data_IF_551474373529
#
_entry.id   IF_551474373529
#
_cell.length_a   1.000
_cell.length_b   1.000
_cell.length_c   1.000
_cell.angle_alpha   90.00
_cell.angle_beta   90.00
_cell.angle_gamma   90.00
#
_symmetry.space_group_name_H-M   'P 1'
#
loop_
_entity.id
_entity.type
_entity.pdbx_description
1 polymer ?
#
# COMPACT_ATOMS: atom_id res chain seq x y z
N UNK A 1 29.63 54.71 9.41
CA UNK A 1 29.96 53.03 9.01
C UNK A 1 29.28 52.52 9.84
N UNK A 2 28.10 51.89 9.65
CA UNK A 2 27.07 51.04 10.13
C UNK A 2 27.48 49.34 10.04
N UNK A 3 28.50 48.69 10.62
CA UNK A 3 28.44 47.53 10.37
C UNK A 3 27.12 46.54 11.19
N UNK A 4 26.60 46.08 10.26
CA UNK A 4 25.18 45.45 10.45
C UNK A 4 25.99 43.59 11.28
N UNK A 5 25.58 43.55 12.30
CA UNK A 5 25.63 42.25 13.11
C UNK A 5 25.00 41.15 12.01
N UNK A 6 25.76 40.43 11.70
CA UNK A 6 25.60 38.97 11.24
C UNK A 6 24.97 38.10 11.94
N UNK A 7 23.40 38.24 11.39
CA UNK A 7 22.71 37.17 12.54
C UNK A 7 23.94 35.28 12.00
N UNK A 8 24.13 34.93 13.28
CA UNK A 8 24.56 33.52 12.87
C UNK A 8 23.87 32.73 12.69
N UNK A 9 23.71 32.07 11.57
CA UNK A 9 22.92 30.75 11.06
C UNK A 9 22.23 29.97 12.02
N UNK A 10 20.83 30.01 12.73
CA UNK A 10 20.71 28.94 13.86
C UNK A 10 20.93 27.85 13.35
N UNK A 11 21.53 27.42 12.77
CA UNK A 11 22.01 25.90 12.03
C UNK A 11 23.16 25.39 12.66
N UNK A 12 23.89 25.98 13.21
CA UNK A 12 24.49 24.87 13.94
C UNK A 12 24.01 23.80 14.48
N UNK A 13 24.45 22.61 13.96
CA UNK A 13 24.22 21.79 14.58
C UNK A 13 24.18 21.12 15.80
N UNK A 14 23.86 21.70 16.74
CA UNK A 14 24.41 21.19 18.34
C UNK A 14 24.91 20.00 18.60
N UNK A 15 26.12 19.69 19.17
CA UNK A 15 26.25 17.92 18.73
C UNK A 15 25.29 17.56 19.79
N UNK A 16 24.80 16.46 18.86
CA UNK A 16 23.51 15.54 19.28
C UNK A 16 24.34 14.77 20.73
N UNK A 17 23.59 15.48 22.14
CA UNK A 17 23.82 14.81 23.48
C UNK A 17 22.61 13.68 23.09
N UNK A 18 24.00 12.12 22.76
CA UNK A 18 23.10 11.00 22.99
C UNK A 18 23.01 10.46 24.55
N UNK A 19 22.21 10.46 24.91
CA UNK A 19 21.62 9.42 26.33
C UNK A 19 21.42 8.29 26.37
N UNK A 20 21.84 7.33 27.21
CA UNK A 20 22.01 6.10 26.93
C UNK A 20 20.72 5.94 27.62
N UNK A 21 20.33 4.72 26.85
CA UNK A 21 19.00 4.26 27.08
C UNK A 21 17.46 5.01 26.07
N UNK A 22 17.72 5.64 25.31
CA UNK A 22 16.81 6.23 24.55
C UNK A 22 16.72 6.10 23.43
N UNK A 23 15.72 5.03 22.63
CA UNK A 23 15.52 4.31 21.16
C UNK A 23 15.74 5.36 19.94
N UNK A 24 15.27 6.78 20.03
CA UNK A 24 15.84 7.53 18.84
C UNK A 24 16.88 8.25 18.87
N UNK A 25 17.79 7.87 19.69
CA UNK A 25 19.31 8.70 20.09
C UNK A 25 20.03 7.16 19.17
N UNK A 26 19.79 6.06 19.66
CA UNK A 26 20.06 4.92 19.26
C UNK A 26 20.32 4.95 17.51
N UNK A 27 18.45 4.90 16.74
CA UNK A 27 18.34 5.22 15.44
C UNK A 27 19.19 6.22 15.04
N UNK A 28 19.06 7.46 15.35
CA UNK A 28 20.39 8.85 15.05
C UNK A 28 21.72 8.45 14.73
N UNK A 29 22.43 7.51 15.84
CA UNK A 29 23.56 6.78 15.91
C UNK A 29 23.44 5.77 14.88
N UNK A 30 23.13 5.43 14.48
CA UNK A 30 22.90 4.23 13.29
C UNK A 30 23.18 5.19 11.94
N UNK A 31 21.57 5.72 11.79
CA UNK A 31 22.39 6.96 10.68
C UNK A 31 23.53 7.51 10.57
N UNK A 32 24.07 8.03 11.11
CA UNK A 32 24.97 9.08 11.58
C UNK A 32 26.60 8.17 11.37
N UNK A 33 26.64 6.48 11.66
CA UNK A 33 27.72 6.04 11.35
C UNK A 33 27.63 5.41 9.92
N UNK A 34 26.47 4.96 9.30
CA UNK A 34 25.93 4.77 7.76
C UNK A 34 25.46 5.40 7.26
N UNK A 35 26.46 6.57 6.41
CA UNK A 35 26.44 7.52 5.72
C UNK A 35 25.96 7.24 4.11
N UNK A 36 26.10 6.33 3.88
CA UNK A 36 25.74 5.34 2.51
C UNK A 36 24.24 5.27 2.75
N UNK A 37 23.58 5.24 1.25
CA UNK A 37 22.04 5.15 1.08
C UNK A 37 21.86 3.82 1.38
N UNK A 38 20.60 3.44 2.20
CA UNK A 38 20.27 1.98 3.09
C UNK A 38 19.33 1.17 1.78
N UNK A 39 20.09 0.83 0.68
CA UNK A 39 19.37 0.17 -0.20
C UNK A 39 19.13 -1.56 -0.16
N UNK A 40 19.28 -1.84 1.25
CA UNK A 40 18.97 -2.68 1.69
C UNK A 40 17.03 -2.85 2.27
N UNK A 41 17.32 -2.08 2.77
CA UNK A 41 15.54 -1.65 3.69
C UNK A 41 14.95 -0.73 2.50
N UNK A 42 15.59 -0.14 1.31
CA UNK A 42 14.68 0.13 0.44
C UNK A 42 14.08 -1.03 -0.25
N UNK A 43 15.14 -1.93 -0.73
CA UNK A 43 14.45 -2.94 -1.30
C UNK A 43 12.73 -3.57 -1.06
N UNK A 44 12.87 -3.77 0.34
CA UNK A 44 12.31 -4.45 1.23
C UNK A 44 10.60 -3.51 1.24
N UNK A 45 11.18 -2.17 1.33
CA UNK A 45 9.68 -1.30 1.22
C UNK A 45 9.32 -0.98 0.05
N UNK A 46 10.06 -1.17 -0.91
CA UNK A 46 9.44 -1.50 -2.54
C UNK A 46 8.94 -2.22 -2.72
N UNK A 47 9.35 -3.87 -2.40
CA UNK A 47 8.36 -5.22 -3.02
C UNK A 47 7.62 -4.99 -1.99
N UNK A 48 7.23 -4.82 -0.68
CA UNK A 48 6.33 -4.85 0.16
C UNK A 48 4.95 -3.76 -0.53
N UNK A 49 5.72 -2.66 -0.52
CA UNK A 49 4.62 -1.67 -1.61
C UNK A 49 4.03 -2.53 -2.78
N UNK A 50 4.70 -2.77 -3.51
CA UNK A 50 4.66 -3.54 -4.94
C UNK A 50 3.41 -4.86 -4.66
N UNK A 51 3.77 -5.61 -4.05
CA UNK A 51 2.93 -6.78 -3.20
C UNK A 51 1.79 -6.33 -2.63
N UNK A 52 1.94 -5.31 -2.17
CA UNK A 52 0.37 -5.01 -1.58
C UNK A 52 -0.06 -4.34 -2.77
N UNK A 53 0.00 -3.59 -3.67
CA UNK A 53 -0.41 -2.92 -4.41
C UNK A 53 -0.79 -3.69 -5.65
N UNK A 54 -0.29 -4.76 -5.85
CA UNK A 54 -0.76 -5.62 -7.27
C UNK A 54 -2.20 -6.08 -7.07
N UNK A 55 -2.94 -6.65 -5.89
CA UNK A 55 -4.20 -7.15 -5.77
C UNK A 55 -5.31 -6.37 -5.89
N UNK A 56 -4.83 -4.96 -5.51
CA UNK A 56 -5.51 -3.80 -5.02
C UNK A 56 -6.05 -2.77 -6.55
N UNK A 57 -4.86 -3.21 -7.48
CA UNK A 57 -5.14 -2.79 -8.95
C UNK A 57 -5.52 -3.92 -10.28
N UNK A 58 -4.95 -4.81 -9.77
CA UNK A 58 -5.66 -6.41 -10.92
C UNK A 58 -7.13 -6.49 -10.69
N UNK A 59 -7.53 -6.00 -9.74
CA UNK A 59 -9.15 -6.04 -9.02
C UNK A 59 -10.03 -5.60 -10.29
N UNK A 60 -9.82 -4.37 -10.84
CA UNK A 60 -10.33 -3.50 -12.18
C UNK A 60 -10.90 -4.20 -12.94
N UNK A 61 -9.74 -5.51 -13.64
CA UNK A 61 -9.95 -6.03 -15.26
C UNK A 61 -11.46 -6.39 -14.58
N UNK A 62 -11.14 -7.38 -13.24
CA UNK A 62 -11.80 -8.51 -13.59
C UNK A 62 -13.40 -8.61 -12.65
N UNK A 63 -13.25 -7.24 -11.94
CA UNK A 63 -14.69 -7.45 -10.97
C UNK A 63 -15.95 -6.90 -12.37
N UNK A 64 -15.63 -6.35 -13.20
CA UNK A 64 -16.52 -6.29 -13.98
C UNK A 64 -17.13 -7.46 -14.73
N UNK A 65 -16.77 -8.99 -15.22
CA UNK A 65 -16.71 -9.94 -15.00
C UNK A 65 -17.18 -10.53 -14.29
N UNK A 66 -16.85 -10.63 -12.77
CA UNK A 66 -17.37 -11.27 -11.51
C UNK A 66 -19.04 -10.64 -11.38
N UNK A 67 -19.58 -8.97 -11.47
CA UNK A 67 -20.56 -8.63 -11.26
C UNK A 67 -21.42 -9.11 -12.72
N UNK A 68 -20.94 -9.72 -13.76
CA UNK A 68 -21.67 -9.42 -14.52
C UNK A 68 -22.38 -11.06 -14.51
N UNK A 69 -21.81 -12.46 -13.64
CA UNK A 69 -21.69 -13.68 -13.48
C UNK A 69 -22.19 -13.50 -12.15
N UNK A 70 -22.32 -12.66 -11.39
CA UNK A 70 -23.69 -12.76 -9.82
C UNK A 70 -24.72 -12.06 -10.67
N UNK A 71 -25.23 -11.97 -12.02
CA UNK A 71 -26.39 -10.94 -12.13
C UNK A 71 -27.21 -10.35 -11.47
N UNK A 72 -26.28 -9.30 -10.86
CA UNK A 72 -26.98 -8.60 -10.45
C UNK A 72 -27.79 -7.41 -10.83
N UNK A 73 -26.92 -7.07 -12.10
CA UNK A 73 -27.22 -5.91 -12.64
C UNK A 73 -28.57 -6.97 -14.29
N UNK A 74 -29.34 -6.20 -14.37
CA UNK A 74 -30.68 -6.25 -14.83
C UNK A 74 -30.10 -5.85 -16.60
N UNK A 75 -29.18 -4.97 -16.55
CA UNK A 75 -29.03 -4.11 -18.13
C UNK A 75 -27.20 -4.53 -17.66
N UNK A 76 -26.57 -4.78 -18.85
CA UNK A 76 -25.39 -4.49 -19.33
C UNK A 76 -24.60 -2.82 -18.77
N UNK A 77 -25.43 -2.15 -19.49
CA UNK A 77 -24.85 -0.54 -18.80
C UNK A 77 -25.08 0.03 -17.20
N UNK A 78 -25.77 -0.83 -16.43
CA UNK A 78 -25.47 -0.56 -14.78
C UNK A 78 -24.30 -1.63 -14.48
N UNK A 79 -23.82 -2.46 -15.07
CA UNK A 79 -22.34 -3.40 -14.21
C UNK A 79 -21.32 -2.22 -13.87
N UNK A 80 -21.29 -1.43 -14.81
CA UNK A 80 -20.10 -0.85 -14.01
C UNK A 80 -20.77 0.28 -13.18
N UNK A 81 -21.61 0.83 -12.65
CA UNK A 81 -22.12 1.18 -11.89
C UNK A 81 -21.96 0.90 -10.29
N UNK A 82 -22.77 -0.73 -10.61
CA UNK A 82 -22.10 -1.34 -9.51
C UNK A 82 -20.62 -2.29 -9.25
N UNK A 83 -19.71 -2.05 -10.12
CA UNK A 83 -18.44 -1.75 -9.85
C UNK A 83 -17.94 -0.81 -9.49
N UNK A 84 -18.39 0.11 -9.90
CA UNK A 84 -18.03 1.54 -8.62
C UNK A 84 -18.43 1.69 -7.71
N UNK A 85 -19.15 1.41 -7.23
CA UNK A 85 -19.53 0.48 -5.32
C UNK A 85 -19.06 0.22 -4.95
N UNK A 86 -18.38 -1.16 -5.46
CA UNK A 86 -17.22 -2.17 -4.92
C UNK A 86 -16.06 -1.40 -4.58
N UNK A 87 -15.61 -0.43 -5.89
CA UNK A 87 -14.09 0.22 -5.41
C UNK A 87 -14.73 1.03 -4.20
N UNK A 88 -15.48 2.10 -4.30
CA UNK A 88 -16.06 2.62 -3.53
C UNK A 88 -16.02 2.52 -2.31
N UNK A 89 -16.45 1.16 -1.75
CA UNK A 89 -16.39 0.81 -0.69
C UNK A 89 -15.27 0.41 0.21
N UNK A 90 -14.06 0.49 -0.64
CA UNK A 90 -12.70 0.22 -0.44
C UNK A 90 -12.06 1.63 0.09
N UNK A 91 -12.64 2.60 -1.12
CA UNK A 91 -11.80 4.16 -0.82
C UNK A 91 -12.27 4.39 0.54
N UNK A 92 -13.64 3.84 0.91
CA UNK A 92 -14.57 4.62 2.11
C UNK A 92 -13.55 4.37 3.04
N UNK A 93 -14.02 2.49 3.18
CA UNK A 93 -13.21 1.82 4.63
C UNK A 93 -11.75 2.96 5.06
N UNK A 94 -10.70 2.84 3.97
CA UNK A 94 -9.66 3.10 4.06
C UNK A 94 -9.44 4.83 4.31
N UNK A 95 -10.66 5.66 3.99
CA UNK A 95 -10.66 6.68 4.28
C UNK A 95 -11.00 6.82 6.28
N UNK A 96 -11.87 6.20 6.38
CA UNK A 96 -12.34 6.26 7.96
C UNK A 96 -10.90 5.49 8.98
N UNK A 97 -10.14 4.66 8.56
CA UNK A 97 -9.54 4.21 9.30
C UNK A 97 -7.86 4.53 8.71
N UNK A 98 -7.97 5.21 7.95
CA UNK A 98 -6.18 5.98 7.54
C UNK A 98 -5.59 6.83 8.25
N UNK A 99 -6.09 7.55 9.49
CA UNK A 99 -5.38 8.38 10.84
C UNK A 99 -4.96 7.16 11.59
N UNK A 100 -6.12 6.48 11.79
CA UNK A 100 -6.45 5.57 13.22
C UNK A 100 -4.82 4.77 12.94
N UNK A 101 -4.36 4.06 11.56
CA UNK A 101 -3.32 3.29 11.65
C UNK A 101 -2.55 4.15 11.41
N UNK A 102 -2.11 5.31 11.34
CA UNK A 102 -0.67 6.28 11.73
C UNK A 102 -0.84 6.37 13.10
N UNK A 103 -1.67 6.57 13.77
CA UNK A 103 -1.49 6.93 15.17
C UNK A 103 -1.19 5.29 15.80
N UNK A 104 -1.69 4.45 15.25
CA UNK A 104 -1.30 2.71 15.70
C UNK A 104 -0.08 3.05 15.31
N UNK A 105 0.57 2.84 14.46
CA UNK A 105 1.68 2.83 13.78
C UNK A 105 3.07 3.73 14.24
N UNK A 106 2.79 5.10 14.62
CA UNK A 106 3.46 5.71 16.13
C UNK A 106 3.45 4.96 17.40
N UNK A 107 2.51 4.69 17.53
CA UNK A 107 2.52 3.79 18.80
C UNK A 107 3.03 2.66 19.27
N UNK A 108 2.25 1.68 18.42
CA UNK A 108 2.90 -0.15 18.86
C UNK A 108 4.39 -0.27 17.84
N UNK A 109 4.53 0.90 16.91
CA UNK A 109 5.63 0.29 16.17
C UNK A 109 5.43 0.20 14.40
N UNK A 110 6.43 0.56 13.21
CA UNK A 110 5.75 0.19 12.25
C UNK A 110 5.74 -1.11 11.50
N UNK A 111 6.59 -1.68 12.16
CA UNK A 111 6.83 -3.06 11.69
C UNK A 111 5.68 -4.10 12.08
N UNK A 112 5.22 -3.95 13.29
CA UNK A 112 3.51 -4.68 13.61
C UNK A 112 2.74 -4.45 12.50
N UNK A 113 2.32 -3.33 12.71
CA UNK A 113 0.79 -2.74 11.90
C UNK A 113 1.69 -2.71 10.35
N UNK A 114 2.60 -3.00 9.19
CA UNK A 114 3.17 -3.30 8.47
C UNK A 114 2.41 -4.94 8.06
N UNK A 115 3.03 -5.47 9.21
CA UNK A 115 2.60 -7.29 8.96
C UNK A 115 1.37 -7.28 9.35
N UNK A 116 0.42 -6.83 10.11
CA UNK A 116 -1.24 -6.76 10.12
C UNK A 116 -1.65 -6.10 9.09
N UNK A 117 -1.14 -5.12 8.28
CA UNK A 117 -1.84 -4.70 7.15
C UNK A 117 -1.33 -5.86 5.70
N UNK A 118 -0.46 -6.22 5.79
CA UNK A 118 0.05 -7.47 4.36
C UNK A 118 -1.25 -8.56 5.17
N UNK A 119 -1.15 -9.05 6.50
CA UNK A 119 -2.19 -10.00 6.88
C UNK A 119 -3.35 -9.95 6.13
N UNK A 120 -4.25 -8.89 6.60
CA UNK A 120 -5.28 -8.71 6.30
C UNK A 120 -5.24 -8.59 4.82
N UNK A 121 -4.47 -7.87 3.59
CA UNK A 121 -4.63 -8.26 2.25
C UNK A 121 -4.88 -10.04 2.03
N UNK A 122 -3.79 -10.41 2.62
CA UNK A 122 -4.36 -11.85 2.25
C UNK A 122 -5.82 -12.35 2.48
N UNK A 123 -6.31 -12.13 3.74
CA UNK A 123 -7.40 -12.97 4.25
C UNK A 123 -7.97 -11.91 3.40
N UNK A 124 -8.62 -10.96 3.41
CA UNK A 124 -9.74 -10.82 2.83
C UNK A 124 -10.01 -10.47 1.23
N UNK A 125 -8.61 -10.49 0.98
CA UNK A 125 -9.07 -11.03 -0.95
C UNK A 125 -8.55 -12.62 -0.94
N UNK A 126 -8.09 -13.42 -0.46
CA UNK A 126 -9.10 -14.97 -0.38
C UNK A 126 -10.21 -14.77 -0.02
N UNK A 127 -11.21 -13.93 0.63
CA UNK A 127 -12.45 -14.00 0.57
C UNK A 127 -12.85 -13.46 -0.24
N UNK A 128 -12.77 -12.61 -0.95
CA UNK A 128 -13.36 -11.80 -1.94
C UNK A 128 -13.14 -12.98 -3.01
N UNK A 129 -11.87 -13.56 -3.22
CA UNK A 129 -11.93 -14.38 -4.42
C UNK A 129 -13.01 -15.65 -4.21
N UNK A 130 -13.36 -15.94 -3.15
CA UNK A 130 -14.20 -16.80 -2.57
C UNK A 130 -16.02 -16.28 -2.59
N UNK A 131 -15.81 -14.98 -3.21
CA UNK A 131 -17.12 -14.54 -2.62
C UNK A 131 -18.22 -14.59 -3.67
N UNK A 132 -19.13 -15.80 -3.22
CA UNK A 132 -20.71 -15.57 -3.91
C UNK A 132 -21.67 -14.54 -4.02
N UNK A 133 -21.61 -13.61 -2.99
CA UNK A 133 -22.74 -12.41 -3.52
C UNK A 133 -22.38 -11.21 -3.19
N UNK A 134 -23.03 -10.29 -3.84
CA UNK A 134 -22.44 -8.99 -4.25
C UNK A 134 -22.23 -8.49 -2.67
N UNK A 135 -23.22 -8.90 -1.63
CA UNK A 135 -22.92 -7.94 -0.91
C UNK A 135 -21.69 -8.60 0.23
N UNK A 136 -21.53 -10.08 -0.02
CA UNK A 136 -20.67 -10.26 0.50
C UNK A 136 -18.90 -9.76 -0.03
N UNK A 137 -18.68 -8.96 -1.41
CA UNK A 137 -17.86 -8.72 -1.88
C UNK A 137 -17.65 -7.28 -1.49
N UNK A 138 -18.71 -6.84 -1.30
CA UNK A 138 -18.70 -4.97 -0.89
C UNK A 138 -18.04 -5.38 1.02
N UNK A 139 -18.60 -6.04 2.01
CA UNK A 139 -18.48 -6.48 2.77
C UNK A 139 -16.74 -6.59 2.91
N UNK A 140 -16.46 -7.71 2.17
CA UNK A 140 -15.20 -8.32 2.24
C UNK A 140 -14.38 -7.01 2.03
N UNK A 141 -14.75 -5.92 1.10
CA UNK A 141 -13.64 -4.77 0.39
C UNK A 141 -14.15 -3.60 1.11
N UNK A 142 -14.77 -3.29 1.88
CA UNK A 142 -14.95 -2.08 3.02
C UNK A 142 -13.93 -3.23 4.10
N UNK A 143 -13.88 -3.89 4.87
CA UNK A 143 -13.08 -4.43 5.67
C UNK A 143 -11.67 -4.36 5.04
N UNK A 144 -11.47 -4.62 3.74
CA UNK A 144 -9.95 -4.76 3.46
C UNK A 144 -9.59 -2.97 3.40
N UNK A 145 -10.41 -2.64 2.71
CA UNK A 145 -10.30 -1.07 3.14
C UNK A 145 -9.51 -0.40 4.21
N UNK A 146 -10.98 -0.77 5.42
CA UNK A 146 -10.35 -0.58 6.38
C UNK A 146 -9.73 -0.93 7.57
N UNK A 147 -9.04 -2.14 7.06
CA UNK A 147 -7.87 -2.93 7.41
C UNK A 147 -6.74 -2.74 7.23
N UNK A 148 -6.72 -2.03 5.89
CA UNK A 148 -5.35 -1.71 4.93
C UNK A 148 -4.82 -0.14 4.74
N UNK A 149 -4.16 0.09 6.00
CA UNK A 149 -3.96 1.43 6.02
C UNK A 149 -2.36 1.31 5.58
N UNK A 150 -2.19 0.12 5.02
CA UNK A 150 -0.17 0.43 4.95
C UNK A 150 0.60 1.78 4.38
N UNK A 151 0.07 2.41 3.36
CA UNK A 151 0.82 3.72 3.15
C UNK A 151 1.12 4.81 3.33
N UNK A 152 0.31 4.91 4.75
CA UNK A 152 1.02 5.94 5.97
C UNK A 152 2.40 5.50 6.14
N UNK A 153 2.18 4.75 7.20
CA UNK A 153 3.48 3.82 7.99
C UNK A 153 4.52 3.38 6.84
N UNK A 154 4.30 3.11 5.68
CA UNK A 154 5.39 2.96 4.77
C UNK A 154 5.98 4.06 4.36
N UNK A 155 5.55 4.75 4.11
CA UNK A 155 6.11 6.22 3.74
C UNK A 155 7.09 6.82 4.79
N UNK A 156 6.07 6.75 6.05
CA UNK A 156 7.08 7.27 7.10
C UNK A 156 8.03 6.42 7.40
N UNK A 157 7.98 5.05 7.00
CA UNK A 157 9.34 4.15 7.64
C UNK A 157 10.34 4.88 6.91
N UNK A 158 10.36 4.85 5.15
CA UNK A 158 10.72 5.48 4.23
C UNK A 158 11.99 6.06 4.82
N UNK A 159 11.31 7.35 5.23
CA UNK A 159 11.76 8.38 5.96
C UNK A 159 12.47 8.20 7.27
N UNK A 160 11.81 7.90 7.91
CA UNK A 160 12.92 7.00 9.33
C UNK A 160 14.08 6.51 9.18
N UNK A 161 14.22 5.25 8.20
CA UNK A 161 15.12 4.68 7.88
C UNK A 161 16.60 5.72 7.13
N UNK A 162 16.47 6.79 6.41
CA UNK A 162 16.93 7.81 6.25
C UNK A 162 17.57 8.77 6.59
N UNK A 163 18.73 9.10 6.29
CA UNK A 163 19.12 10.39 6.64
C UNK A 163 18.19 11.82 5.95
N UNK A 164 18.24 12.97 5.99
CA UNK A 164 17.40 13.88 5.53
C UNK A 164 18.04 14.31 4.58
N UNK A 165 19.38 13.96 3.92
CA UNK A 165 19.76 13.93 2.70
C UNK A 165 19.08 13.49 1.85
N UNK A 166 18.51 12.11 2.19
CA UNK A 166 17.97 11.08 0.87
C UNK A 166 16.67 10.66 1.29
N UNK A 167 15.48 11.35 2.04
CA UNK A 167 14.44 11.71 2.45
C UNK A 167 13.23 11.68 0.79
N UNK A 168 13.78 12.65 -0.20
CA UNK A 168 12.95 12.27 -1.36
C UNK A 168 13.59 11.57 -2.00
N UNK A 169 14.06 11.04 -2.20
CA UNK A 169 14.78 9.39 -2.94
C UNK A 169 13.97 8.42 -1.97
N UNK A 170 13.98 8.37 -0.81
CA UNK A 170 12.84 7.30 -0.28
C UNK A 170 11.45 7.18 -0.63
N UNK A 171 10.83 8.58 -0.94
CA UNK A 171 9.17 8.48 -1.38
C UNK A 171 9.52 8.58 -2.49
N UNK A 172 10.37 9.04 -3.65
CA UNK A 172 10.45 8.43 -4.50
C UNK A 172 10.42 6.62 -5.03
N UNK A 173 11.03 6.64 -4.34
CA UNK A 173 11.04 4.80 -4.08
C UNK A 173 9.91 4.60 -4.30
N UNK A 174 8.85 4.87 -2.66
CA UNK A 174 7.82 4.44 -2.61
C UNK A 174 7.23 4.91 -3.18
N UNK A 175 6.36 6.25 -4.39
CA UNK A 175 5.98 6.52 -5.38
C UNK A 175 5.93 5.89 -6.69
N UNK A 176 7.31 5.14 -6.69
CA UNK A 176 7.45 4.67 -8.11
C UNK A 176 6.72 3.08 -7.95
N UNK A 177 7.40 2.39 -6.55
CA UNK A 177 6.55 1.12 -6.21
C UNK A 177 5.06 1.26 -6.79
N UNK A 178 4.44 2.01 -6.25
CA UNK A 178 2.88 2.49 -6.13
C UNK A 178 2.61 2.31 -8.14
N UNK A 179 3.41 3.12 -8.73
CA UNK A 179 3.26 3.49 -9.97
C UNK A 179 3.49 2.23 -10.88
N UNK A 180 4.21 1.25 -10.52
CA UNK A 180 4.67 0.01 -11.35
C UNK A 180 3.73 -0.92 -10.80
N UNK A 181 2.69 -1.21 -9.52
CA UNK A 181 1.87 -1.42 -9.11
C UNK A 181 0.53 -1.13 -9.90
N UNK A 182 -0.01 -0.08 -10.22
CA UNK A 182 -0.72 0.28 -11.04
C UNK A 182 -0.57 0.03 -12.57
N UNK A 183 -0.03 -0.03 -13.30
CA UNK A 183 0.58 -0.42 -14.46
C UNK A 183 0.42 -2.12 -14.14
N UNK A 184 0.93 -2.90 -13.68
CA UNK A 184 1.47 -4.45 -13.64
C UNK A 184 -0.08 -4.89 -13.48
N UNK A 185 -0.44 -4.62 -12.01
CA UNK A 185 -1.86 -4.66 -11.51
C UNK A 185 -2.73 -5.45 -12.34
N UNK A 186 -3.64 -4.35 -13.15
CA UNK A 186 -4.36 -4.37 -14.09
C UNK A 186 -4.15 -4.88 -15.43
N UNK A 187 -2.54 -5.55 -15.58
CA UNK A 187 -2.55 -6.00 -16.59
C UNK A 187 -2.45 -7.69 -16.70
N UNK A 188 -1.92 -8.13 -15.45
CA UNK A 188 -2.08 -9.05 -15.02
C UNK A 188 -3.63 -9.18 -14.13
N UNK A 189 -4.36 -9.07 -13.83
CA UNK A 189 -5.91 -9.20 -14.05
C UNK A 189 -6.67 -9.30 -15.43
N UNK A 190 -6.38 -8.42 -15.98
CA UNK A 190 -6.71 -8.42 -17.49
C UNK A 190 -6.35 -9.73 -18.21
N UNK A 191 -4.97 -10.33 -18.22
CA UNK A 191 -4.28 -11.24 -18.57
C UNK A 191 -4.83 -12.42 -18.25
N UNK A 192 -5.11 -12.78 -16.27
CA UNK A 192 -6.51 -13.63 -16.13
C UNK A 192 -7.34 -14.20 -15.64
N UNK A 193 -8.03 -12.91 -16.33
CA UNK A 193 -9.19 -12.75 -16.63
C UNK A 193 -9.62 -14.22 -17.73
N UNK A 194 -10.37 -14.72 -16.82
CA UNK A 194 -11.38 -15.90 -18.21
C UNK A 194 -10.50 -16.44 -18.71
N UNK A 195 -9.89 -17.51 -17.74
CA UNK A 195 -8.65 -18.19 -18.25
C UNK A 195 -9.24 -19.05 -19.59
N UNK A 196 -10.48 -19.94 -18.76
CA UNK A 196 -11.32 -20.65 -19.64
C UNK A 196 -11.50 -20.74 -20.89
N UNK A 197 -11.93 -19.04 -21.48
CA UNK A 197 -12.55 -18.79 -22.82
C UNK A 197 -10.88 -17.84 -23.48
N UNK A 198 -9.97 -17.72 -23.14
CA UNK A 198 -8.85 -17.13 -23.33
C UNK A 198 -7.90 -18.63 -23.78
N UNK A 199 -7.48 -19.32 -23.28
CA UNK A 199 -7.07 -20.80 -23.27
C UNK A 199 -7.50 -21.70 -22.96
N UNK A 200 -8.52 -22.38 -24.37
CA UNK A 200 -9.27 -23.07 -24.76
C UNK A 200 -8.71 -24.84 -24.38
N UNK A 201 -7.15 -24.44 -25.12
CA UNK A 201 -6.08 -25.75 -25.11
C UNK A 201 -5.87 -25.85 -23.71
N UNK A 202 -5.47 -25.06 -22.71
CA UNK A 202 -4.84 -25.92 -21.47
C UNK A 202 -6.02 -26.18 -20.38
N UNK A 203 -7.16 -24.93 -20.09
CA UNK A 203 -8.30 -24.72 -19.44
C UNK A 203 -9.77 -25.58 -20.03
N UNK A 204 -10.19 -26.13 -19.84
CA UNK A 204 -11.56 -27.43 -20.12
C UNK A 204 -12.51 -26.10 -19.69
N UNK A 205 -13.62 -25.82 -20.69
CA UNK A 205 -14.81 -25.56 -20.29
C UNK A 205 -15.34 -25.88 -19.05
N UNK A 206 -15.56 -27.28 -18.58
CA UNK A 206 -15.78 -27.62 -17.55
C UNK A 206 -14.79 -27.81 -15.83
N UNK A 207 -13.79 -27.18 -15.92
CA UNK A 207 -12.77 -27.15 -15.13
C UNK A 207 -13.12 -25.57 -13.68
N UNK A 208 -12.50 -25.63 -12.73
CA UNK A 208 -12.71 -24.79 -11.56
C UNK A 208 -12.46 -23.47 -12.33
N UNK A 209 -11.92 -23.01 -13.36
CA UNK A 209 -11.41 -21.98 -14.28
C UNK A 209 -12.56 -21.14 -15.39
#
# INVERSE_FOLDING_TARGET
MAGGEAAAPLLEKKEAVYREGCPGCAVERRKALNPGVPYKEFFHIWTIILASCLPVSSLFPFLYFMIRDLHVAKRTEDIGFYAGFVGASFMFGRCLTSTLWGIAADRIGRKPVVVFGILSVVIFNTLFGLSVTYWMAIATRFLLGALNGLLGPMKAYAIEVCRPEHEPLALSLVSTAWGIGLIIGPALGGYLALPAEKYPNIFSPDSLF
#
